data_IF_039618220202
#
_entry.id   IF_039618220202
#
_cell.length_a   1.000
_cell.length_b   1.000
_cell.length_c   1.000
_cell.angle_alpha   90.00
_cell.angle_beta   90.00
_cell.angle_gamma   90.00
#
_symmetry.space_group_name_H-M   'P 1'
#
loop_
_entity.id
_entity.type
_entity.pdbx_description
1 polymer ?
#
# COMPACT_ATOMS: atom_id res chain seq x y z
N UNK A 1 -32.05 25.46 -6.43
CA UNK A 1 -31.28 25.53 -7.82
C UNK A 1 -31.73 26.28 -8.39
N UNK A 2 -31.55 27.12 -9.43
CA UNK A 2 -31.69 28.16 -10.47
C UNK A 2 -32.97 27.78 -11.61
N UNK A 3 -32.88 26.62 -11.49
CA UNK A 3 -33.55 25.73 -12.62
C UNK A 3 -35.02 25.31 -12.14
N UNK A 4 -35.69 25.99 -11.15
CA UNK A 4 -36.64 25.38 -9.51
C UNK A 4 -37.12 24.08 -9.60
N UNK A 5 -36.13 23.11 -9.92
CA UNK A 5 -36.40 21.91 -9.68
C UNK A 5 -35.86 21.89 -8.17
N UNK A 6 -36.99 21.27 -7.39
CA UNK A 6 -37.11 20.52 -6.43
C UNK A 6 -36.68 19.02 -6.23
N UNK A 7 -35.53 18.61 -5.42
CA UNK A 7 -34.36 17.36 -5.76
C UNK A 7 -35.15 16.94 -4.17
N UNK A 8 -35.83 16.05 -4.54
CA UNK A 8 -36.37 14.71 -3.53
C UNK A 8 -35.42 14.06 -2.29
N UNK A 9 -33.95 14.05 -2.88
CA UNK A 9 -32.94 13.11 -2.48
C UNK A 9 -31.79 14.30 -2.11
N UNK A 10 -31.08 14.55 -1.32
CA UNK A 10 -29.41 14.86 -1.45
C UNK A 10 -28.33 14.05 -0.19
N UNK A 11 -27.40 13.81 -0.87
CA UNK A 11 -25.96 13.82 -0.34
C UNK A 11 -24.94 14.38 -0.09
N UNK A 12 -24.19 14.73 0.82
CA UNK A 12 -22.87 15.44 1.02
C UNK A 12 -21.99 14.84 0.76
N UNK A 13 -20.90 14.51 -0.15
CA UNK A 13 -20.19 13.49 -0.55
C UNK A 13 -19.05 13.18 0.60
N UNK A 14 -18.25 12.15 0.92
CA UNK A 14 -17.68 12.68 1.73
C UNK A 14 -16.24 13.53 1.39
N UNK A 15 -15.90 13.71 -0.03
CA UNK A 15 -14.58 14.23 -0.21
C UNK A 15 -14.93 15.32 -1.47
N UNK A 16 -14.08 16.14 -1.63
CA UNK A 16 -13.98 17.26 -2.85
C UNK A 16 -15.03 18.34 -2.13
N UNK A 17 -15.55 18.51 -1.25
CA UNK A 17 -16.55 19.75 -1.15
C UNK A 17 -17.86 19.07 -1.79
N UNK A 18 -18.05 18.47 -1.85
CA UNK A 18 -19.03 18.13 -3.48
C UNK A 18 -20.78 17.66 -2.82
N UNK A 19 -21.84 17.67 -3.53
CA UNK A 19 -23.07 17.03 -2.54
C UNK A 19 -23.53 16.73 -4.41
N UNK A 20 -24.61 15.73 -4.11
CA UNK A 20 -25.24 15.08 -5.20
C UNK A 20 -26.67 15.59 -4.34
N UNK A 21 -27.78 15.98 -5.43
CA UNK A 21 -29.03 15.89 -5.61
C UNK A 21 -29.72 15.16 -6.48
N UNK A 22 -31.08 14.83 -6.55
CA UNK A 22 -31.49 13.82 -7.54
C UNK A 22 -33.13 13.37 -7.59
N UNK A 23 -33.73 13.53 -8.46
CA UNK A 23 -35.12 12.64 -8.34
C UNK A 23 -34.58 11.55 -9.01
N UNK A 24 -35.63 10.20 -8.72
CA UNK A 24 -35.75 9.17 -9.33
C UNK A 24 -36.80 9.22 -9.76
N UNK A 25 -37.39 9.15 -11.50
CA UNK A 25 -38.70 8.86 -11.89
C UNK A 25 -39.25 7.01 -12.13
N UNK A 26 -39.55 6.02 -11.28
CA UNK A 26 -39.72 4.71 -11.33
C UNK A 26 -40.00 4.15 -12.67
N UNK A 27 -41.49 4.95 -13.26
CA UNK A 27 -41.82 4.68 -14.11
C UNK A 27 -41.26 4.56 -16.11
N UNK A 28 -40.50 5.49 -15.57
CA UNK A 28 -39.47 5.86 -17.03
C UNK A 28 -37.77 4.93 -16.47
N UNK A 29 -37.60 5.34 -15.64
CA UNK A 29 -36.04 4.88 -15.12
C UNK A 29 -35.20 6.36 -15.61
N UNK A 30 -35.96 7.27 -16.10
CA UNK A 30 -35.17 8.70 -15.84
C UNK A 30 -34.40 9.12 -14.27
N UNK A 31 -33.49 9.58 -14.32
CA UNK A 31 -32.46 10.48 -13.49
C UNK A 31 -32.64 12.07 -13.58
N UNK A 32 -32.77 12.73 -12.84
CA UNK A 32 -32.95 14.05 -12.84
C UNK A 32 -31.24 14.30 -11.70
N UNK A 33 -30.11 14.95 -11.82
CA UNK A 33 -29.29 14.87 -10.99
C UNK A 33 -28.96 17.08 -11.17
N UNK A 34 -28.73 17.12 -10.04
CA UNK A 34 -27.93 18.60 -9.98
C UNK A 34 -26.61 17.80 -8.66
N UNK A 35 -25.02 17.71 -9.11
CA UNK A 35 -24.05 17.77 -8.57
C UNK A 35 -23.38 18.65 -8.91
N UNK A 36 -23.02 19.45 -7.00
CA UNK A 36 -22.32 20.45 -7.17
C UNK A 36 -21.20 20.68 -6.38
N UNK A 37 -19.82 21.30 -6.32
CA UNK A 37 -18.89 21.08 -6.45
C UNK A 37 -18.68 22.92 -5.71
N UNK A 38 -18.68 23.15 -4.34
CA UNK A 38 -18.29 23.80 -3.80
C UNK A 38 -16.95 24.69 -3.94
N UNK A 39 -16.57 25.75 -3.52
CA UNK A 39 -15.48 26.29 -3.92
C UNK A 39 -14.39 25.64 -4.98
N UNK A 40 -15.12 25.85 -6.36
CA UNK A 40 -14.54 25.08 -7.07
C UNK A 40 -13.11 26.35 -7.56
N UNK A 41 -12.03 25.88 -8.27
CA UNK A 41 -10.75 27.04 -8.39
C UNK A 41 -11.44 27.78 -9.75
N UNK A 42 -10.65 28.64 -10.15
CA UNK A 42 -10.59 29.25 -11.03
C UNK A 42 -10.05 28.15 -12.30
N UNK A 43 -10.48 28.88 -13.14
CA UNK A 43 -9.79 28.32 -14.38
C UNK A 43 -9.77 26.71 -14.21
N UNK A 44 -11.02 25.76 -14.34
CA UNK A 44 -10.79 24.51 -13.44
C UNK A 44 -12.32 23.71 -14.11
N UNK A 45 -11.83 22.00 -14.71
CA UNK A 45 -12.78 21.26 -14.73
C UNK A 45 -13.53 20.44 -13.69
N UNK A 46 -14.43 20.35 -13.39
CA UNK A 46 -15.57 19.26 -12.38
C UNK A 46 -15.94 18.43 -13.37
N UNK A 47 -16.23 16.48 -12.75
CA UNK A 47 -17.13 15.45 -13.19
C UNK A 47 -17.70 15.36 -12.29
N UNK A 48 -18.71 14.65 -12.73
CA UNK A 48 -19.54 13.59 -11.88
C UNK A 48 -19.72 12.56 -13.06
N UNK A 49 -19.39 11.10 -12.92
CA UNK A 49 -19.41 10.27 -13.52
C UNK A 49 -20.25 9.11 -13.04
N UNK A 50 -21.13 8.04 -14.10
CA UNK A 50 -21.79 6.81 -13.45
C UNK A 50 -20.72 5.86 -14.32
N UNK A 51 -20.15 4.88 -13.33
CA UNK A 51 -19.56 4.09 -13.71
C UNK A 51 -20.51 2.47 -14.06
N UNK A 52 -21.43 2.17 -15.21
CA UNK A 52 -22.21 1.15 -15.33
C UNK A 52 -21.78 -0.93 -15.14
N UNK A 53 -20.22 -0.22 -15.44
CA UNK A 53 -19.39 -1.70 -15.72
C UNK A 53 -18.48 -2.49 -14.42
N UNK A 54 -17.71 -1.54 -14.28
CA UNK A 54 -16.46 -1.38 -12.92
C UNK A 54 -17.11 -0.01 -11.89
N UNK A 55 -16.05 0.07 -10.88
CA UNK A 55 -16.19 0.87 -9.60
C UNK A 55 -14.79 1.83 -9.98
N UNK A 56 -14.72 1.60 -11.06
CA UNK A 56 -12.95 2.71 -11.08
C UNK A 56 -13.05 3.40 -11.98
N UNK A 57 -11.94 4.11 -12.64
CA UNK A 57 -12.42 5.51 -13.47
C UNK A 57 -12.73 4.93 -14.84
N UNK A 58 -12.43 3.71 -15.35
CA UNK A 58 -12.15 3.50 -16.80
C UNK A 58 -13.53 2.97 -16.64
N UNK A 59 -14.02 2.76 -17.74
CA UNK A 59 -16.01 2.52 -17.74
C UNK A 59 -16.93 3.66 -17.20
N UNK A 60 -16.13 4.74 -16.70
CA UNK A 60 -17.23 5.86 -16.45
C UNK A 60 -17.72 6.51 -17.51
N UNK A 61 -19.53 6.90 -17.69
CA UNK A 61 -19.76 7.76 -18.49
C UNK A 61 -19.68 8.91 -17.33
N UNK A 62 -19.12 10.14 -18.06
CA UNK A 62 -19.01 11.09 -17.09
C UNK A 62 -19.97 12.59 -17.72
N UNK A 63 -20.00 13.50 -17.07
CA UNK A 63 -20.92 14.40 -16.70
C UNK A 63 -19.78 15.89 -16.56
N UNK A 64 -18.90 16.69 -17.41
CA UNK A 64 -18.27 17.66 -17.32
C UNK A 64 -18.85 18.81 -17.72
N UNK A 65 -18.28 20.15 -16.38
CA UNK A 65 -18.45 20.93 -16.69
C UNK A 65 -16.74 21.89 -16.29
N UNK A 66 -16.41 22.73 -17.56
CA UNK A 66 -15.30 23.46 -17.59
C UNK A 66 -15.51 24.73 -17.56
N UNK A 67 -15.25 25.26 -16.69
CA UNK A 67 -14.88 26.87 -16.01
C UNK A 67 -13.73 27.40 -16.71
N UNK A 68 -13.44 28.39 -17.42
CA UNK A 68 -12.69 28.98 -17.73
C UNK A 68 -11.84 30.44 -17.54
N UNK A 69 -10.73 30.86 -17.34
CA UNK A 69 -10.39 32.07 -16.87
C UNK A 69 -11.03 33.37 -17.32
N UNK A 70 -11.46 32.95 -18.90
CA UNK A 70 -12.13 34.25 -19.39
C UNK A 70 -14.37 34.13 -19.02
N UNK A 71 -14.26 33.76 -18.17
CA UNK A 71 -15.78 33.20 -17.29
C UNK A 71 -16.74 32.48 -18.04
N UNK A 72 -16.19 31.41 -19.27
CA UNK A 72 -17.06 30.75 -19.96
C UNK A 72 -17.13 29.91 -19.45
N UNK A 73 -18.59 29.03 -19.19
CA UNK A 73 -18.39 27.92 -18.56
C UNK A 73 -19.11 26.68 -20.00
N UNK A 74 -18.56 25.33 -19.98
CA UNK A 74 -19.53 24.62 -20.83
C UNK A 74 -19.96 23.34 -20.34
N UNK A 75 -20.61 22.80 -20.13
CA UNK A 75 -20.79 21.62 -19.81
C UNK A 75 -21.08 20.55 -21.24
N UNK A 76 -20.76 19.34 -21.06
CA UNK A 76 -20.69 18.29 -22.29
C UNK A 76 -20.50 16.87 -21.43
N UNK A 77 -20.95 15.34 -22.08
CA UNK A 77 -20.59 13.97 -21.82
C UNK A 77 -18.99 13.62 -22.16
N UNK A 78 -18.62 12.81 -21.83
CA UNK A 78 -17.43 11.97 -22.15
C UNK A 78 -17.35 10.91 -20.99
N UNK A 79 -16.96 9.95 -22.40
CA UNK A 79 -16.84 8.42 -21.92
C UNK A 79 -15.46 8.02 -21.55
N UNK A 80 -15.23 7.53 -20.12
CA UNK A 80 -13.77 7.08 -20.18
C UNK A 80 -13.44 5.81 -20.24
N UNK A 81 -12.25 5.86 -21.11
CA UNK A 81 -11.95 4.72 -21.70
C UNK A 81 -10.54 4.09 -21.19
N UNK A 82 -9.76 5.51 -21.29
CA UNK A 82 -8.52 5.11 -20.27
C UNK A 82 -8.11 5.84 -19.28
N UNK A 83 -7.00 5.99 -18.45
CA UNK A 83 -6.60 6.44 -17.57
C UNK A 83 -5.84 7.86 -17.94
N UNK A 84 -5.88 8.66 -19.42
CA UNK A 84 -5.46 9.36 -19.87
C UNK A 84 -6.48 10.26 -19.62
N UNK A 85 -5.83 11.88 -19.09
CA UNK A 85 -7.30 13.06 -18.98
C UNK A 85 -7.46 13.76 -19.67
N UNK A 86 -7.89 12.86 -21.09
CA UNK A 86 -8.52 13.92 -22.02
C UNK A 86 -9.72 14.26 -21.87
N UNK A 87 -10.76 13.70 -21.12
CA UNK A 87 -11.91 14.15 -20.90
C UNK A 87 -13.23 14.76 -22.48
N UNK A 88 -12.94 13.85 -23.32
CA UNK A 88 -12.52 14.01 -25.00
C UNK A 88 -14.45 14.10 -24.85
N UNK A 89 -15.33 15.00 -25.44
CA UNK A 89 -16.27 15.35 -25.56
C UNK A 89 -16.95 14.08 -26.27
N UNK A 90 -17.75 13.40 -26.11
CA UNK A 90 -18.40 12.13 -26.78
C UNK A 90 -19.98 11.44 -25.96
N UNK A 91 -20.18 10.88 -26.88
CA UNK A 91 -21.41 10.46 -26.40
C UNK A 91 -21.50 9.11 -25.32
N UNK A 92 -22.68 8.76 -24.61
CA UNK A 92 -22.38 8.14 -23.31
C UNK A 92 -22.91 6.96 -23.43
N UNK A 93 -22.77 5.84 -22.79
CA UNK A 93 -23.71 4.17 -23.32
C UNK A 93 -25.00 3.98 -22.96
N UNK A 94 -25.31 5.45 -22.54
CA UNK A 94 -27.35 5.35 -22.19
C UNK A 94 -27.65 7.21 -22.09
N UNK A 95 -28.57 7.15 -22.79
CA UNK A 95 -29.22 8.75 -23.46
C UNK A 95 -29.19 9.66 -22.73
N UNK A 96 -29.10 11.12 -22.69
CA UNK A 96 -28.76 12.30 -21.82
C UNK A 96 -29.50 12.97 -23.13
N UNK A 97 -30.70 13.27 -21.71
CA UNK A 97 -31.73 14.66 -22.74
C UNK A 97 -31.87 15.69 -22.51
N UNK A 98 -31.03 15.68 -21.00
CA UNK A 98 -30.36 17.61 -20.77
C UNK A 98 -29.45 17.45 -20.10
N UNK A 99 -28.43 18.52 -20.23
CA UNK A 99 -26.84 18.90 -19.72
C UNK A 99 -26.85 20.21 -19.83
N UNK A 100 -26.91 20.76 -18.40
CA UNK A 100 -26.53 22.30 -18.14
C UNK A 100 -25.45 22.39 -17.07
N UNK A 101 -25.03 23.37 -16.92
CA UNK A 101 -23.99 24.36 -16.04
C UNK A 101 -24.13 25.79 -15.40
N UNK A 102 -23.88 25.96 -13.80
CA UNK A 102 -23.91 26.97 -13.85
C UNK A 102 -22.76 27.06 -12.29
N UNK A 103 -22.23 28.75 -12.56
CA UNK A 103 -21.38 29.28 -11.98
C UNK A 103 -21.59 30.07 -10.94
N UNK A 104 -22.07 29.83 -9.47
CA UNK A 104 -22.49 30.85 -8.93
C UNK A 104 -22.15 30.61 -7.49
N UNK A 105 -21.66 31.41 -6.86
CA UNK A 105 -21.05 31.78 -6.00
C UNK A 105 -19.43 31.09 -5.37
N UNK A 106 -18.71 30.94 -6.68
CA UNK A 106 -17.10 29.94 -6.40
C UNK A 106 -17.41 28.75 -6.77
N UNK A 107 -18.85 28.13 -6.99
CA UNK A 107 -19.52 26.71 -6.80
C UNK A 107 -19.68 26.47 -8.20
N UNK A 108 -19.04 25.50 -8.98
CA UNK A 108 -20.15 24.28 -9.90
C UNK A 108 -20.56 23.55 -10.27
N UNK A 109 -22.18 23.67 -10.79
CA UNK A 109 -22.86 22.89 -10.44
C UNK A 109 -23.24 22.09 -11.38
N UNK A 110 -23.38 21.17 -12.40
CA UNK A 110 -23.67 20.14 -13.34
C UNK A 110 -25.36 19.61 -12.96
N UNK A 111 -25.88 19.72 -13.99
CA UNK A 111 -27.52 19.82 -14.15
C UNK A 111 -27.43 18.51 -15.25
N UNK A 112 -28.33 17.52 -15.05
CA UNK A 112 -28.38 16.75 -16.30
C UNK A 112 -29.41 16.02 -15.57
N UNK A 113 -30.36 15.47 -17.08
CA UNK A 113 -31.59 14.49 -17.20
C UNK A 113 -31.18 13.53 -18.24
N UNK A 114 -31.64 12.33 -17.94
CA UNK A 114 -30.50 10.74 -18.19
C UNK A 114 -31.46 9.62 -18.00
N UNK A 115 -31.59 8.57 -18.37
CA UNK A 115 -31.72 7.39 -18.37
C UNK A 115 -31.41 6.51 -17.98
N UNK A 116 -31.45 5.73 -16.87
CA UNK A 116 -30.16 4.60 -16.45
C UNK A 116 -30.30 3.43 -17.16
N UNK A 117 -29.00 2.79 -17.21
CA UNK A 117 -29.33 1.28 -17.79
C UNK A 117 -30.13 0.28 -17.29
N UNK A 118 -30.48 0.07 -18.42
CA UNK A 118 -32.12 -1.28 -17.89
C UNK A 118 -31.43 -1.91 -16.92
N UNK A 119 -32.30 -1.86 -15.91
CA UNK A 119 -32.21 -3.26 -14.80
C UNK A 119 -31.21 -2.39 -13.93
N UNK A 120 -31.00 -1.31 -13.93
CA UNK A 120 -29.70 -0.83 -12.79
C UNK A 120 -30.43 0.33 -12.52
N UNK A 121 -30.76 0.01 -10.77
CA UNK A 121 -31.17 0.84 -10.22
C UNK A 121 -30.20 1.51 -8.77
N UNK A 122 -28.81 0.52 -8.57
CA UNK A 122 -27.53 0.90 -7.96
C UNK A 122 -26.46 0.87 -9.19
N UNK A 123 -26.01 2.36 -9.02
CA UNK A 123 -24.67 2.02 -9.81
C UNK A 123 -23.65 2.48 -9.03
N UNK A 124 -22.12 2.27 -9.83
CA UNK A 124 -21.25 3.04 -9.17
C UNK A 124 -21.17 4.35 -9.39
N UNK A 125 -20.55 5.59 -8.95
CA UNK A 125 -20.18 6.73 -9.22
C UNK A 125 -19.00 7.14 -9.20
N UNK A 126 -18.68 8.07 -9.75
CA UNK A 126 -17.07 8.89 -9.37
C UNK A 126 -16.93 10.60 -9.44
N UNK A 127 -16.64 11.11 -8.52
CA UNK A 127 -16.41 12.74 -9.48
C UNK A 127 -15.09 13.14 -8.59
N UNK A 128 -14.50 13.97 -9.64
CA UNK A 128 -13.26 14.78 -9.86
C UNK A 128 -13.30 16.11 -9.81
N UNK A 129 -12.35 16.66 -9.74
CA UNK A 129 -11.72 18.26 -10.15
C UNK A 129 -10.37 17.96 -10.75
N UNK A 130 -10.16 19.15 -11.24
CA UNK A 130 -8.86 19.46 -12.23
C UNK A 130 -8.74 20.79 -12.63
N UNK A 131 -7.58 21.01 -13.08
CA UNK A 131 -7.10 22.52 -13.54
C UNK A 131 -7.15 22.61 -15.06
N UNK A 132 -7.63 23.76 -15.29
CA UNK A 132 -7.74 23.90 -17.12
C UNK A 132 -6.63 24.71 -17.38
N UNK A 133 -5.26 24.48 -17.83
CA UNK A 133 -4.23 25.56 -19.14
C UNK A 133 -4.89 26.94 -19.03
N UNK A 134 -3.89 27.51 -19.58
CA UNK A 134 -4.25 29.07 -20.42
C UNK A 134 -4.35 28.92 -21.62
N UNK A 135 -3.85 27.59 -22.45
CA UNK A 135 -4.73 26.81 -23.91
C UNK A 135 -5.03 25.95 -23.99
N UNK A 136 -5.98 26.33 -23.01
CA UNK A 136 -7.63 25.72 -22.49
C UNK A 136 -7.60 24.12 -22.18
N UNK A 137 -6.06 23.20 -22.15
CA UNK A 137 -5.90 21.96 -22.56
C UNK A 137 -6.35 21.74 -20.52
N UNK A 138 -7.22 20.25 -20.51
CA UNK A 138 -7.62 19.83 -19.20
C UNK A 138 -6.28 19.13 -18.86
N UNK A 139 -6.03 18.99 -17.05
CA UNK A 139 -5.15 18.58 -16.58
C UNK A 139 -5.38 17.24 -15.98
N UNK A 140 -4.80 16.55 -15.89
CA UNK A 140 -4.92 15.52 -14.79
C UNK A 140 -5.94 16.03 -13.58
N UNK A 141 -7.01 15.70 -12.88
CA UNK A 141 -6.78 15.40 -11.46
C UNK A 141 -6.21 15.24 -10.54
N UNK A 142 -5.89 15.65 -9.38
CA UNK A 142 -4.61 15.73 -8.69
C UNK A 142 -4.64 13.92 -7.68
N UNK A 143 -3.69 13.18 -7.13
CA UNK A 143 -3.83 12.10 -6.79
C UNK A 143 -4.02 12.28 -5.59
N UNK A 144 -4.52 13.31 -4.41
CA UNK A 144 -4.54 13.10 -3.57
C UNK A 144 -5.55 12.59 -2.98
N UNK A 145 -4.96 12.15 -1.57
CA UNK A 145 -5.95 11.10 -1.02
C UNK A 145 -7.63 11.23 -1.31
N UNK A 146 -8.19 13.01 -1.07
CA UNK A 146 -9.68 13.10 -1.33
C UNK A 146 -9.82 12.34 -2.93
N UNK A 147 -9.04 12.93 -3.70
CA UNK A 147 -9.36 13.10 -5.46
C UNK A 147 -9.23 10.97 -5.29
N UNK A 148 -8.61 10.17 -4.66
CA UNK A 148 -8.12 8.54 -4.58
C UNK A 148 -9.96 8.12 -3.48
N UNK A 149 -10.54 8.61 -2.81
CA UNK A 149 -11.79 8.42 -2.31
C UNK A 149 -13.02 8.73 -2.70
N UNK A 150 -13.13 9.37 -3.93
CA UNK A 150 -14.21 10.45 -4.22
C UNK A 150 -14.80 9.06 -5.48
N UNK A 151 -15.36 8.19 -5.21
CA UNK A 151 -15.86 7.83 -5.60
C UNK A 151 -17.26 6.65 -4.69
N UNK A 152 -17.86 5.96 -5.15
CA UNK A 152 -19.33 5.52 -4.22
C UNK A 152 -20.33 4.47 -4.78
N UNK A 153 -21.65 4.16 -4.54
CA UNK A 153 -21.83 3.59 -5.39
C UNK A 153 -23.28 4.01 -4.31
N UNK A 154 -24.40 4.55 -5.91
CA UNK A 154 -25.98 5.24 -5.29
C UNK A 154 -26.70 4.12 -5.66
N UNK A 155 -27.74 4.47 -4.69
CA UNK A 155 -29.36 3.58 -5.03
C UNK A 155 -30.23 4.63 -5.55
N UNK A 156 -30.57 4.51 -6.52
CA UNK A 156 -31.95 6.23 -6.83
C UNK A 156 -32.76 5.45 -6.19
N UNK A 157 -33.37 4.37 -5.86
CA UNK A 157 -34.44 3.97 -5.28
C UNK A 157 -34.46 4.15 -3.77
N UNK A 158 -33.48 3.97 -3.00
CA UNK A 158 -33.54 4.02 -1.78
C UNK A 158 -33.11 5.47 -1.43
N UNK A 159 -32.59 6.50 -2.17
CA UNK A 159 -32.38 7.61 -1.88
C UNK A 159 -30.76 7.52 -1.13
N UNK A 160 -30.19 6.03 -0.96
CA UNK A 160 -28.80 6.32 -0.22
C UNK A 160 -27.48 6.31 -1.30
N UNK A 161 -26.57 6.74 -0.63
CA UNK A 161 -25.24 6.97 -1.12
C UNK A 161 -24.57 5.89 0.06
N UNK A 162 -23.76 4.69 -0.37
CA UNK A 162 -23.17 4.08 0.37
C UNK A 162 -21.77 3.94 -0.15
N UNK A 163 -20.63 4.29 0.69
CA UNK A 163 -19.37 3.91 0.36
C UNK A 163 -19.32 2.38 -0.42
N UNK A 164 -18.56 2.35 -1.33
CA UNK A 164 -18.58 0.32 -2.16
C UNK A 164 -17.88 -0.39 -1.45
N UNK A 165 -18.65 -0.76 -0.06
CA UNK A 165 -18.45 -1.81 0.77
C UNK A 165 -17.41 -2.93 0.33
N UNK A 166 -17.66 -3.47 -1.04
CA UNK A 166 -17.43 -4.70 -1.60
C UNK A 166 -15.58 -4.51 -1.79
N UNK A 167 -15.36 -3.71 -2.21
CA UNK A 167 -13.64 -3.61 -3.19
C UNK A 167 -12.70 -2.77 -2.43
N UNK A 168 -13.07 -2.12 -1.78
CA UNK A 168 -11.93 -1.23 -0.28
C UNK A 168 -11.65 -2.25 0.25
N UNK A 169 -12.37 -2.38 1.27
CA UNK A 169 -12.14 -3.44 2.03
C UNK A 169 -11.35 -4.23 1.67
N UNK A 170 -11.51 -5.11 0.60
CA UNK A 170 -10.49 -6.35 0.66
C UNK A 170 -8.90 -5.94 -0.27
N UNK A 171 -9.02 -4.64 -0.81
CA UNK A 171 -7.74 -4.10 -1.13
C UNK A 171 -7.15 -3.39 0.09
N UNK A 172 -7.90 -2.92 1.11
CA UNK A 172 -7.37 -2.65 2.53
C UNK A 172 -6.67 -3.32 3.18
N UNK A 173 -7.68 -4.78 3.23
CA UNK A 173 -7.05 -6.20 3.96
C UNK A 173 -6.26 -6.93 3.54
N UNK A 174 -5.76 -6.71 2.17
CA UNK A 174 -4.77 -7.47 1.30
C UNK A 174 -3.79 -6.93 1.77
N UNK A 175 -3.45 -5.50 1.59
CA UNK A 175 -2.43 -4.53 2.40
C UNK A 175 -2.26 -4.37 3.21
N UNK A 176 -3.06 -4.54 4.44
CA UNK A 176 -2.80 -4.52 5.84
C UNK A 176 -2.04 -6.42 6.16
N UNK A 177 -2.63 -7.16 5.64
CA UNK A 177 -2.45 -8.67 5.38
C UNK A 177 -0.98 -8.69 5.00
N UNK A 178 -1.05 -8.35 3.61
CA UNK A 178 0.72 -7.99 3.22
C UNK A 178 2.06 -7.44 4.23
N UNK A 179 1.65 -6.23 4.73
CA UNK A 179 1.97 -5.28 6.01
C UNK A 179 2.11 -6.23 7.17
N UNK A 180 1.40 -6.89 7.89
CA UNK A 180 1.32 -7.93 9.25
C UNK A 180 2.53 -9.07 8.72
N UNK A 181 2.38 -9.53 7.91
CA UNK A 181 3.19 -10.89 6.93
C UNK A 181 4.75 -10.57 6.71
N UNK A 182 5.01 -9.50 6.28
CA UNK A 182 6.45 -8.73 6.02
C UNK A 182 6.37 -8.24 7.16
N UNK A 183 6.37 -7.43 8.26
CA UNK A 183 6.74 -7.29 9.51
C UNK A 183 7.15 -8.37 10.40
N UNK A 184 6.00 -9.17 10.18
CA UNK A 184 6.29 -10.43 11.26
C UNK A 184 7.72 -11.20 10.78
N UNK A 185 7.60 -11.65 9.65
CA UNK A 185 8.44 -12.52 9.00
C UNK A 185 10.44 -11.80 8.66
N UNK A 186 10.02 -10.26 7.99
CA UNK A 186 11.06 -9.74 7.39
C UNK A 186 11.64 -9.30 9.24
N UNK A 187 10.54 -8.19 9.04
CA UNK A 187 11.04 -7.08 10.14
C UNK A 187 11.56 -7.73 12.03
N UNK A 188 10.59 -9.05 11.99
CA UNK A 188 10.94 -9.62 13.71
C UNK A 188 11.99 -10.97 13.64
N UNK A 189 11.35 -11.73 12.91
CA UNK A 189 11.81 -13.27 12.89
C UNK A 189 13.00 -13.08 12.45
N UNK A 190 13.37 -13.14 11.16
CA UNK A 190 14.82 -12.52 10.27
C UNK A 190 15.93 -12.15 11.27
N UNK A 191 15.37 -11.16 11.86
CA UNK A 191 16.36 -10.66 12.95
C UNK A 191 16.61 -11.75 14.17
N UNK A 192 15.42 -12.64 14.91
CA UNK A 192 15.89 -12.91 16.03
C UNK A 192 16.22 -14.47 15.59
N UNK A 193 15.89 -14.60 14.27
CA UNK A 193 16.68 -15.91 14.07
C UNK A 193 18.67 -15.50 14.07
N UNK A 194 19.00 -14.78 13.18
CA UNK A 194 20.54 -14.28 13.45
C UNK A 194 21.02 -14.25 14.63
N UNK A 195 19.84 -13.40 15.81
CA UNK A 195 20.88 -13.16 17.11
C UNK A 195 20.88 -14.73 17.71
N UNK A 196 19.53 -15.53 17.60
CA UNK A 196 20.24 -17.45 18.35
C UNK A 196 21.51 -17.96 17.09
N UNK A 197 21.59 -17.62 16.12
CA UNK A 197 22.68 -17.89 15.74
C UNK A 197 23.90 -17.21 16.10
N UNK A 198 24.04 -16.26 16.56
CA UNK A 198 24.86 -15.54 16.75
C UNK A 198 25.37 -16.13 18.16
N UNK A 199 24.39 -16.11 19.29
CA UNK A 199 24.25 -16.04 20.44
C UNK A 199 24.44 -17.25 21.28
N UNK A 200 23.18 -18.21 20.95
CA UNK A 200 22.87 -19.42 20.94
C UNK A 200 24.34 -20.21 21.22
N UNK A 201 24.96 -19.74 19.99
CA UNK A 201 26.65 -21.08 19.75
C UNK A 201 27.36 -21.01 20.92
N UNK A 202 27.42 -20.02 21.54
CA UNK A 202 28.51 -19.86 22.80
C UNK A 202 27.85 -20.25 23.91
N UNK A 203 26.50 -21.23 23.95
CA UNK A 203 26.25 -21.45 25.41
C UNK A 203 26.79 -22.88 25.43
N UNK A 204 27.56 -23.42 26.52
CA UNK A 204 27.80 -24.23 26.96
C UNK A 204 26.54 -25.45 27.20
N UNK A 205 26.71 -26.85 26.58
CA UNK A 205 25.91 -27.83 26.93
C UNK A 205 24.58 -27.78 25.66
N UNK A 206 24.82 -26.76 24.83
CA UNK A 206 23.94 -26.30 23.78
C UNK A 206 23.91 -27.63 22.11
N UNK A 207 25.41 -28.39 22.48
CA UNK A 207 25.53 -28.76 21.12
C UNK A 207 25.28 -28.09 19.84
N UNK A 208 24.16 -28.92 18.69
CA UNK A 208 24.23 -28.76 17.39
C UNK A 208 22.91 -27.90 17.99
N UNK A 209 22.04 -27.53 19.17
CA UNK A 209 20.70 -27.09 19.11
C UNK A 209 20.43 -25.53 18.64
N UNK A 210 21.79 -24.91 18.97
CA UNK A 210 21.32 -23.71 18.41
C UNK A 210 21.14 -23.32 16.74
N UNK A 211 22.08 -24.57 16.13
CA UNK A 211 22.29 -24.32 14.42
C UNK A 211 20.09 -25.13 13.94
N UNK A 212 19.45 -26.16 14.88
CA UNK A 212 18.23 -26.55 14.60
C UNK A 212 17.53 -25.15 14.82
N UNK A 213 18.09 -24.55 15.86
CA UNK A 213 16.67 -23.09 16.29
C UNK A 213 16.90 -22.06 15.11
N UNK A 214 18.14 -21.53 14.84
CA UNK A 214 18.32 -20.58 13.99
C UNK A 214 17.46 -21.42 12.60
N UNK A 215 17.85 -22.21 12.31
CA UNK A 215 17.21 -23.04 10.68
C UNK A 215 15.73 -22.47 11.15
N UNK A 216 15.29 -23.61 11.87
CA UNK A 216 13.71 -23.78 12.34
C UNK A 216 12.81 -22.27 11.88
N UNK A 217 13.74 -20.87 13.18
CA UNK A 217 13.19 -19.72 12.75
C UNK A 217 13.64 -18.93 11.80
N UNK A 218 14.49 -19.24 10.58
CA UNK A 218 14.57 -18.47 9.58
C UNK A 218 14.06 -19.43 8.42
N UNK A 219 13.98 -20.42 8.74
CA UNK A 219 12.47 -21.26 7.92
C UNK A 219 11.53 -20.91 7.75
N UNK A 220 10.81 -20.70 8.85
CA UNK A 220 9.74 -20.26 9.40
C UNK A 220 9.69 -19.06 8.78
N UNK A 221 10.36 -18.20 8.60
CA UNK A 221 10.68 -17.04 8.43
C UNK A 221 10.55 -16.56 7.06
N UNK A 222 10.89 -17.54 6.16
CA UNK A 222 11.35 -17.40 5.32
C UNK A 222 9.83 -17.81 4.30
N UNK A 223 8.99 -19.13 4.93
CA UNK A 223 8.02 -19.43 3.96
C UNK A 223 6.62 -18.72 3.97
N UNK A 224 7.03 -17.85 5.53
CA UNK A 224 5.83 -16.55 5.93
C UNK A 224 5.62 -15.49 4.80
N UNK A 225 7.62 -15.11 4.61
CA UNK A 225 8.17 -14.31 3.51
C UNK A 225 7.43 -14.16 2.26
N UNK A 226 7.35 -15.27 1.56
CA UNK A 226 7.13 -16.21 0.23
C UNK A 226 5.45 -15.79 0.19
N UNK A 227 4.40 -15.93 1.10
CA UNK A 227 3.26 -15.58 1.20
C UNK A 227 3.20 -13.80 1.25
N UNK A 228 3.96 -13.45 2.04
CA UNK A 228 3.95 -11.76 2.38
C UNK A 228 4.39 -11.21 0.58
N UNK A 229 5.58 -11.35 0.07
CA UNK A 229 5.61 -11.59 -1.06
C UNK A 229 4.76 -11.47 -2.26
N UNK A 230 3.86 -12.41 -2.43
CA UNK A 230 3.15 -13.35 -3.36
C UNK A 230 1.78 -11.85 -3.37
N UNK A 231 1.43 -11.53 -2.35
CA UNK A 231 0.25 -10.70 -1.80
C UNK A 231 1.03 -9.40 -2.58
N UNK A 232 2.40 -8.98 -2.02
CA UNK A 232 2.77 -7.71 -2.92
C UNK A 232 2.77 -7.56 -4.43
N UNK A 233 3.15 -8.43 -5.02
CA UNK A 233 2.66 -8.55 -6.57
C UNK A 233 1.30 -8.38 -6.78
N UNK A 234 0.95 -9.23 -6.22
CA UNK A 234 -0.66 -9.32 -6.57
C UNK A 234 -1.32 -7.82 -6.75
N UNK A 235 -0.93 -7.59 -5.52
CA UNK A 235 -1.32 -5.82 -5.14
C UNK A 235 -0.85 -4.70 -6.20
N UNK A 236 0.66 -5.20 -6.43
CA UNK A 236 1.29 -4.59 -7.60
C UNK A 236 0.63 -4.31 -8.86
N UNK A 237 -0.01 -5.63 -9.25
CA UNK A 237 -0.46 -6.14 -10.53
C UNK A 237 -1.76 -5.30 -10.70
N UNK A 238 -2.43 -5.39 -9.41
CA UNK A 238 -3.94 -5.13 -9.65
C UNK A 238 -4.18 -3.63 -9.41
N UNK A 239 -3.47 -3.17 -8.85
CA UNK A 239 -4.19 -1.70 -8.16
C UNK A 239 -3.29 -0.37 -9.16
N UNK A 240 -2.27 -0.76 -10.10
CA UNK A 240 -2.12 0.14 -10.64
C UNK A 240 -1.04 1.27 -9.87
N UNK A 241 -0.62 0.95 -8.95
CA UNK A 241 -0.09 1.86 -8.35
C UNK A 241 1.44 1.18 -7.62
N UNK A 242 2.62 1.76 -8.24
CA UNK A 242 3.59 1.33 -8.02
C UNK A 242 4.62 2.15 -7.78
N UNK A 243 5.01 1.64 -6.24
CA UNK A 243 6.26 2.03 -5.76
C UNK A 243 7.45 1.50 -5.73
N UNK A 244 7.93 2.18 -6.43
CA UNK A 244 9.34 1.61 -7.05
C UNK A 244 10.48 1.06 -6.33
N UNK A 245 10.72 1.97 -5.09
CA UNK A 245 11.62 2.17 -4.53
C UNK A 245 11.74 0.31 -3.45
N UNK A 246 10.38 0.30 -3.13
CA UNK A 246 9.88 -0.37 -2.39
C UNK A 246 9.75 -2.40 -2.67
N UNK A 247 9.00 -2.23 -4.31
CA UNK A 247 9.51 -2.85 -4.79
C UNK A 247 9.99 -3.41 -5.58
N UNK A 248 11.42 -2.74 -6.11
CA UNK A 248 13.01 -3.56 -6.28
C UNK A 248 13.45 -3.70 -4.82
N UNK A 249 13.27 -3.20 -3.36
CA UNK A 249 13.89 -3.63 -2.45
C UNK A 249 13.60 -5.07 -2.14
N UNK A 250 11.81 -5.18 -2.30
CA UNK A 250 11.30 -6.42 -2.43
C UNK A 250 11.48 -7.32 -2.37
N UNK A 251 11.90 -7.58 -4.16
CA UNK A 251 12.62 -8.89 -4.76
C UNK A 251 13.74 -8.39 -4.95
N UNK A 252 15.00 -7.75 -4.37
CA UNK A 252 15.99 -8.09 -4.16
C UNK A 252 16.07 -8.31 -2.67
N UNK A 253 15.27 -8.31 -1.43
CA UNK A 253 15.55 -9.19 -0.44
C UNK A 253 14.80 -10.54 -0.50
N UNK A 254 13.80 -10.83 -1.72
CA UNK A 254 13.32 -12.42 -1.73
C UNK A 254 14.47 -13.24 -2.82
N UNK A 255 15.41 -12.25 -3.61
CA UNK A 255 16.64 -12.72 -4.31
C UNK A 255 17.47 -13.67 -3.56
N UNK A 256 17.71 -12.16 -2.41
CA UNK A 256 18.98 -12.75 -1.39
C UNK A 256 19.22 -13.85 -0.78
N UNK A 257 17.47 -13.89 -0.02
CA UNK A 257 17.35 -14.72 0.79
C UNK A 257 17.12 -16.47 0.17
N UNK A 258 16.32 -16.67 -0.30
CA UNK A 258 16.44 -17.46 -1.78
C UNK A 258 17.69 -18.28 -2.08
N UNK A 259 19.00 -17.31 -2.15
CA UNK A 259 20.14 -17.87 -2.61
C UNK A 259 20.78 -17.97 -1.49
N UNK A 260 20.36 -17.61 0.15
CA UNK A 260 20.88 -17.64 1.24
C UNK A 260 20.30 -18.79 1.56
N UNK A 261 19.35 -19.24 1.95
CA UNK A 261 18.61 -20.74 1.58
C UNK A 261 19.40 -21.53 0.68
N UNK A 262 19.40 -21.87 -0.40
CA UNK A 262 20.23 -22.02 -1.46
C UNK A 262 21.61 -22.99 -1.35
N UNK A 263 22.43 -21.70 -0.74
CA UNK A 263 23.29 -21.90 -0.95
C UNK A 263 23.88 -22.83 0.18
N UNK A 264 22.94 -22.52 1.86
CA UNK A 264 23.06 -22.96 3.01
C UNK A 264 22.73 -24.75 3.00
N UNK A 265 21.43 -24.89 2.18
CA UNK A 265 21.14 -26.11 2.10
C UNK A 265 21.90 -26.94 1.36
N UNK A 266 22.14 -26.39 0.03
CA UNK A 266 23.27 -27.26 -0.90
C UNK A 266 24.21 -26.96 -1.29
N UNK A 267 25.16 -25.91 -0.92
CA UNK A 267 26.59 -25.82 -0.99
C UNK A 267 27.03 -25.46 0.18
N UNK A 268 26.74 -26.23 1.64
CA UNK A 268 27.34 -26.12 2.87
C UNK A 268 28.16 -26.70 2.82
N UNK A 269 29.67 -26.53 3.31
CA UNK A 269 30.62 -27.51 3.08
C UNK A 269 30.71 -28.06 4.39
N UNK A 270 31.67 -29.35 4.64
CA UNK A 270 32.01 -29.59 5.63
C UNK A 270 32.99 -28.82 6.80
N UNK A 271 32.70 -28.82 8.10
CA UNK A 271 33.52 -28.33 9.23
C UNK A 271 35.38 -28.30 8.82
N UNK A 272 35.57 -28.93 8.34
CA UNK A 272 37.31 -29.38 8.22
C UNK A 272 37.49 -28.41 6.48
N UNK A 273 36.46 -28.45 5.51
CA UNK A 273 37.40 -28.45 4.61
C UNK A 273 37.48 -27.11 3.97
N UNK A 274 38.31 -26.43 3.52
CA UNK A 274 38.97 -24.76 3.26
C UNK A 274 37.66 -23.90 2.96
N UNK A 275 37.22 -24.32 1.87
CA UNK A 275 36.06 -23.33 1.77
C UNK A 275 34.87 -23.14 2.70
N UNK A 276 34.89 -23.49 3.85
CA UNK A 276 34.13 -23.44 5.09
C UNK A 276 34.03 -21.57 5.48
N UNK A 277 35.64 -21.44 5.19
CA UNK A 277 35.99 -20.06 5.41
C UNK A 277 35.18 -18.82 4.34
N UNK A 278 35.29 -19.22 3.54
CA UNK A 278 34.60 -18.29 2.41
C UNK A 278 32.98 -18.36 2.45
N UNK A 279 32.57 -19.39 3.02
CA UNK A 279 31.17 -19.93 2.58
C UNK A 279 30.63 -19.16 3.74
N UNK A 280 31.73 -19.20 5.19
CA UNK A 280 30.98 -18.22 6.27
C UNK A 280 31.10 -17.18 6.10
N UNK A 281 32.00 -16.42 5.49
CA UNK A 281 32.01 -15.04 5.16
C UNK A 281 31.17 -14.52 4.19
N UNK A 282 30.78 -15.17 2.95
CA UNK A 282 29.62 -14.95 2.17
C UNK A 282 27.88 -15.32 3.20
N UNK A 283 28.09 -15.95 4.34
CA UNK A 283 26.73 -16.32 4.64
C UNK A 283 26.49 -15.18 5.64
N UNK A 284 27.61 -14.71 5.89
CA UNK A 284 27.05 -13.24 7.26
C UNK A 284 27.21 -12.10 6.56
N UNK A 285 27.93 -11.50 5.59
CA UNK A 285 27.87 -10.71 4.76
C UNK A 285 26.15 -10.56 3.78
N UNK A 286 25.65 -11.42 3.35
CA UNK A 286 24.50 -11.62 2.67
C UNK A 286 23.71 -11.12 3.60
N UNK A 287 23.39 -12.07 5.07
CA UNK A 287 22.66 -12.27 6.25
C UNK A 287 22.75 -11.04 6.77
N UNK A 288 23.30 -10.44 6.98
CA UNK A 288 23.28 -9.00 8.16
C UNK A 288 22.94 -7.92 6.44
N UNK A 289 23.04 -7.99 5.62
CA UNK A 289 22.82 -7.26 4.60
C UNK A 289 21.35 -7.12 3.82
N UNK A 290 21.03 -8.70 4.44
CA UNK A 290 19.63 -8.64 4.44
C UNK A 290 18.43 -8.26 5.01
N UNK A 291 19.00 -7.92 5.82
CA UNK A 291 18.38 -7.76 7.66
C UNK A 291 17.97 -5.87 7.12
N UNK A 292 19.35 -5.99 7.52
CA UNK A 292 19.41 -4.14 6.63
C UNK A 292 18.69 -3.39 5.99
N UNK A 293 18.43 -4.24 4.51
CA UNK A 293 17.10 -4.02 3.49
C UNK A 293 16.40 -4.16 3.86
N UNK A 294 15.53 -5.16 4.82
CA UNK A 294 14.32 -5.48 5.47
C UNK A 294 14.03 -4.97 6.46
N UNK A 295 14.34 -4.29 7.57
CA UNK A 295 14.39 -2.77 8.23
C UNK A 295 13.76 -1.57 7.23
N UNK A 296 14.56 -1.39 6.09
CA UNK A 296 14.65 -0.39 5.56
C UNK A 296 12.89 -0.39 4.84
N UNK A 297 13.04 -1.79 4.10
CA UNK A 297 11.72 -1.69 3.39
C UNK A 297 10.40 -2.19 4.26
N UNK A 298 10.53 -2.26 5.58
CA UNK A 298 9.67 -2.59 6.25
C UNK A 298 9.01 -1.28 6.56
N UNK A 299 9.59 0.27 7.12
CA UNK A 299 10.07 0.99 7.07
C UNK A 299 8.88 1.83 5.93
N UNK A 300 9.71 1.37 5.00
CA UNK A 300 8.75 2.20 3.76
C UNK A 300 7.56 1.99 3.12
N UNK A 301 7.51 0.79 3.39
CA UNK A 301 5.84 -0.21 3.46
C UNK A 301 5.07 0.72 4.53
N UNK A 302 5.31 0.68 6.16
CA UNK A 302 4.47 1.74 6.55
C UNK A 302 4.43 3.28 6.07
N UNK A 303 5.11 3.89 5.56
CA UNK A 303 5.39 5.00 5.12
C UNK A 303 4.12 5.12 3.63
N UNK A 304 4.09 4.16 3.00
CA UNK A 304 3.13 3.67 1.67
C UNK A 304 1.71 3.59 2.50
N UNK A 305 1.57 2.85 3.57
CA UNK A 305 0.40 2.66 3.96
C UNK A 305 0.00 3.85 4.87
N UNK A 306 1.06 4.69 4.84
CA UNK A 306 0.13 6.32 5.89
C UNK A 306 0.23 5.90 7.35
N UNK A 307 0.31 4.56 7.52
CA UNK A 307 0.10 4.09 9.18
C UNK A 307 0.65 4.88 10.84
N UNK A 308 1.00 6.17 10.25
CA UNK A 308 2.18 6.84 10.70
C UNK A 308 2.17 7.79 12.56
N UNK A 309 0.47 6.52 13.62
CA UNK A 309 1.27 6.86 14.87
C UNK A 309 1.25 5.77 15.43
N UNK A 310 0.99 4.51 15.30
CA UNK A 310 1.02 3.60 16.05
C UNK A 310 2.11 2.20 15.76
N UNK A 311 1.26 2.08 14.57
CA UNK A 311 2.37 0.76 13.86
C UNK A 311 3.63 0.87 13.45
N UNK A 312 3.73 1.98 12.81
CA UNK A 312 5.16 2.11 12.52
C UNK A 312 6.31 2.48 13.91
N UNK A 313 5.49 3.06 14.98
CA UNK A 313 6.23 3.25 16.28
C UNK A 313 6.29 2.17 17.21
N UNK A 314 5.30 1.66 16.90
CA UNK A 314 5.80 0.04 17.47
C UNK A 314 6.61 -0.35 16.97
N UNK A 315 6.90 -0.98 15.86
CA UNK A 315 7.99 -1.53 14.76
C UNK A 315 9.12 -1.07 15.66
N UNK A 316 9.25 0.31 14.94
CA UNK A 316 10.77 0.68 15.81
C UNK A 316 10.84 0.67 17.07
N UNK A 317 10.11 1.00 17.88
CA UNK A 317 10.16 0.17 19.15
C UNK A 317 10.70 -1.16 19.12
N UNK A 318 10.21 -2.34 18.60
CA UNK A 318 10.37 -3.24 18.58
C UNK A 318 11.90 -3.45 17.92
N UNK A 319 12.47 -2.86 17.07
CA UNK A 319 13.85 -2.90 16.60
C UNK A 319 14.96 -2.10 17.41
N UNK A 320 14.37 -0.99 18.20
CA UNK A 320 15.48 -0.74 19.22
C UNK A 320 15.64 -1.79 20.60
N UNK A 321 14.40 -2.13 20.87
CA UNK A 321 14.68 -3.47 21.56
C UNK A 321 15.44 -4.87 21.13
N UNK A 322 15.26 -5.29 20.25
CA UNK A 322 15.76 -6.09 19.64
C UNK A 322 17.62 -5.42 19.45
N UNK A 323 17.74 -4.53 19.08
CA UNK A 323 19.44 -3.79 19.18
C UNK A 323 19.49 -3.81 20.85
N UNK A 324 19.23 -3.42 21.75
CA UNK A 324 19.39 -3.11 22.73
C UNK A 324 19.67 -4.30 23.05
N UNK A 325 18.86 -5.73 22.98
CA UNK A 325 18.99 -7.11 23.57
C UNK A 325 20.49 -7.94 22.86
N UNK A 326 20.39 -7.41 21.98
CA UNK A 326 21.69 -7.58 20.73
C UNK A 326 22.86 -7.23 21.64
N UNK A 327 23.09 -6.17 21.99
CA UNK A 327 24.27 -5.23 22.27
C UNK A 327 24.43 -5.90 23.92
N UNK A 328 23.60 -6.16 24.58
CA UNK A 328 23.84 -6.50 25.86
C UNK A 328 24.53 -8.21 25.77
N UNK A 329 23.62 -8.94 24.89
CA UNK A 329 24.03 -10.38 24.26
C UNK A 329 25.48 -10.56 23.95
N UNK A 330 26.15 -9.90 23.10
CA UNK A 330 27.27 -9.59 22.63
C UNK A 330 28.04 -9.00 23.83
N UNK A 331 28.11 -7.77 24.70
CA UNK A 331 28.66 -7.50 25.87
C UNK A 331 29.03 -9.24 26.84
N UNK A 332 27.80 -9.43 27.34
CA UNK A 332 27.92 -11.00 27.91
C UNK A 332 28.53 -12.05 27.52
N UNK A 333 28.52 -11.97 26.24
CA UNK A 333 28.80 -13.09 25.21
C UNK A 333 30.56 -12.92 25.68
N UNK A 334 31.27 -11.55 25.40
CA UNK A 334 32.25 -11.18 25.24
C UNK A 334 33.18 -11.21 26.34
N UNK A 335 32.34 -10.53 27.19
CA UNK A 335 32.80 -11.24 29.14
C UNK A 335 33.48 -12.63 29.37
N UNK A 336 32.34 -13.27 28.88
CA UNK A 336 32.23 -14.80 29.09
C UNK A 336 33.53 -15.50 28.16
N UNK A 337 33.43 -14.97 26.77
CA UNK A 337 34.46 -15.60 25.93
C UNK A 337 36.14 -14.99 27.03
N UNK A 338 36.31 -14.20 27.03
CA UNK A 338 37.21 -13.75 27.73
C UNK A 338 37.69 -13.97 29.46
N UNK A 339 36.84 -14.52 30.17
CA UNK A 339 36.83 -15.20 31.61
C UNK A 339 37.46 -16.41 31.25
N UNK A 340 36.48 -17.76 29.68
CA UNK A 340 36.96 -18.49 29.79
C UNK A 340 38.49 -18.74 28.76
N UNK A 341 39.08 -18.08 28.28
CA UNK A 341 40.38 -17.82 28.02
C UNK A 341 41.40 -18.21 28.94
N UNK A 342 40.60 -16.99 30.22
CA UNK A 342 41.49 -16.72 31.47
C UNK A 342 41.69 -17.65 32.54
N UNK A 343 40.36 -18.83 32.16
CA UNK A 343 40.36 -20.07 33.09
C UNK A 343 41.37 -21.10 32.18
N UNK A 344 41.61 -20.76 31.33
CA UNK A 344 42.27 -21.92 29.93
C UNK A 344 43.44 -21.92 30.34
N UNK A 345 44.25 -20.58 30.28
CA UNK A 345 45.35 -20.15 30.44
C UNK A 345 45.63 -20.78 31.33
N UNK A 346 45.70 -19.93 32.66
CA UNK A 346 45.88 -20.45 34.12
C UNK A 346 45.29 -22.32 34.39
N UNK A 347 44.59 -22.63 33.85
CA UNK A 347 45.07 -24.19 33.89
C UNK A 347 46.37 -24.62 33.10
N UNK A 348 46.40 -24.22 32.24
CA UNK A 348 47.74 -24.49 31.25
C UNK A 348 48.87 -24.34 31.43
N UNK A 349 48.84 -22.83 32.36
CA UNK A 349 50.27 -22.90 33.71
C UNK A 349 50.25 -23.30 34.65
N UNK A 350 49.27 -24.11 34.86
CA UNK A 350 49.63 -25.51 36.01
C UNK A 350 50.29 -26.76 36.09
N UNK A 351 49.35 -26.96 34.52
CA UNK A 351 49.75 -28.26 34.18
C UNK A 351 51.41 -28.11 33.97
N UNK A 352 51.91 -27.11 33.04
CA UNK A 352 53.27 -26.95 32.70
C UNK A 352 54.33 -26.72 33.82
N UNK A 353 53.57 -26.21 35.14
CA UNK A 353 54.46 -25.99 36.47
C UNK A 353 54.66 -27.37 37.00
N UNK A 354 53.71 -28.74 36.85
CA UNK A 354 53.30 -29.61 37.55
C UNK A 354 54.56 -30.73 36.45
N UNK A 355 54.67 -30.45 35.13
CA UNK A 355 55.54 -31.17 34.52
C UNK A 355 57.08 -30.58 34.88
N UNK A 356 57.17 -29.79 35.02
CA UNK A 356 58.92 -29.25 35.39
C UNK A 356 59.42 -29.64 36.89
N UNK A 357 58.63 -29.84 37.59
CA UNK A 357 58.81 -30.70 39.21
C UNK A 357 59.15 -31.93 39.02
#
# INVERSE_FOLDING_TARGET
FSNNIKYAACEDLPVLESSLHWNYHPSSGVVDVAFNKANAKDSSWVAWAINPISKGMVGSQSFVAVHKSNGTIKAYTSPITSYATMLQEGNLSFSVYSLSTSYTNGGIIIFATFQLPPNKTMVNHAWQEGLVSEDGTLKAHSFSRSNLQSYGTIDFISGKVSKSDGDVNSRTMLRNVHGILNTASWGIMMPIGVMMGRYLKVVNGLGSTWFHLHRACQSLAFLISIVGFGTGLYIGNHSGVHHAPHRCVGITLMCLASAQVLVAVCLRPKKDHKYRIFWNINHYIVGYATIALAIWNVLKGFDILNSHNVWKNSYVGIIISLAAIAIILEVTTWIWVCNKKRTKNSQDHVVIGEQLT
#
